data_IF_840976939378
#
_entry.id   IF_840976939378
#
_cell.length_a   1.000
_cell.length_b   1.000
_cell.length_c   1.000
_cell.angle_alpha   90.00
_cell.angle_beta   90.00
_cell.angle_gamma   90.00
#
_symmetry.space_group_name_H-M   'P 1'
#
loop_
_entity.id
_entity.type
_entity.pdbx_description
1 polymer ?
#
# COMPACT_ATOMS: atom_id res chain seq x y z
N UNK A 1 -18.32 -8.95 -0.38
CA UNK A 1 -17.66 -9.05 -1.79
C UNK A 1 -17.56 -7.92 -1.69
N UNK A 2 -16.38 -6.76 -1.99
CA UNK A 2 -16.08 -5.35 -2.22
C UNK A 2 -16.15 -4.97 -3.62
N UNK A 3 -16.87 -3.75 -4.13
CA UNK A 3 -17.48 -3.39 -5.55
C UNK A 3 -16.04 -2.73 -5.74
N UNK A 4 -15.56 -2.82 -6.99
CA UNK A 4 -13.80 -2.02 -7.54
C UNK A 4 -14.64 -1.27 -8.66
N UNK A 5 -14.16 0.09 -8.12
CA UNK A 5 -15.01 1.39 -8.85
C UNK A 5 -13.85 2.05 -9.74
N UNK A 6 -12.55 2.56 -8.79
CA UNK A 6 -11.87 3.74 -8.67
C UNK A 6 -10.85 2.99 -9.57
N UNK A 7 -10.03 1.59 -8.74
CA UNK A 7 -8.98 1.23 -9.12
C UNK A 7 -9.32 -0.10 -9.61
N UNK A 8 -9.47 0.17 -10.80
CA UNK A 8 -10.18 -0.99 -12.06
C UNK A 8 -9.02 -1.18 -13.01
N UNK A 9 -8.44 -0.34 -13.04
CA UNK A 9 -7.06 -0.50 -14.08
C UNK A 9 -5.88 -1.44 -13.11
N UNK A 10 -5.56 -1.50 -11.62
CA UNK A 10 -5.08 -2.36 -10.41
C UNK A 10 -5.29 -3.58 -10.65
N UNK A 11 -6.96 -3.76 -10.87
CA UNK A 11 -7.85 -5.15 -11.07
C UNK A 11 -7.37 -5.77 -12.31
N UNK A 12 -7.44 -5.10 -13.61
CA UNK A 12 -7.60 -5.06 -14.56
C UNK A 12 -6.09 -5.99 -15.01
N UNK A 13 -4.80 -5.48 -14.33
CA UNK A 13 -3.77 -5.88 -14.44
C UNK A 13 -3.23 -5.96 -12.59
N UNK A 14 -3.36 -7.31 -12.28
CA UNK A 14 -2.89 -7.77 -10.88
C UNK A 14 -1.28 -8.21 -11.09
N UNK A 15 -0.76 -8.29 -12.05
CA UNK A 15 0.72 -8.94 -12.15
C UNK A 15 1.91 -7.72 -12.99
N UNK A 16 2.87 -7.39 -12.76
CA UNK A 16 3.72 -7.16 -13.50
C UNK A 16 4.64 -7.40 -14.80
N UNK A 17 4.68 -8.96 -14.52
CA UNK A 17 4.61 -9.62 -15.39
C UNK A 17 3.74 -11.01 -15.53
N UNK A 18 3.15 -10.84 -16.03
CA UNK A 18 1.78 -11.62 -16.24
C UNK A 18 2.16 -12.99 -17.10
N UNK A 19 2.20 -14.28 -16.35
CA UNK A 19 2.46 -15.76 -17.08
C UNK A 19 3.71 -16.00 -17.19
N UNK A 20 4.63 -14.82 -16.60
CA UNK A 20 6.37 -15.20 -16.07
C UNK A 20 6.37 -16.91 -15.26
N UNK A 21 7.34 -17.45 -15.35
CA UNK A 21 7.34 -19.09 -14.28
C UNK A 21 8.44 -18.79 -13.42
N UNK A 22 9.34 -17.51 -13.47
CA UNK A 22 10.13 -17.26 -12.61
C UNK A 22 9.42 -16.41 -11.67
N UNK A 23 9.28 -15.32 -12.32
CA UNK A 23 8.17 -14.27 -11.23
C UNK A 23 7.67 -13.36 -11.68
N UNK A 24 6.08 -13.76 -11.81
CA UNK A 24 4.45 -13.04 -11.96
C UNK A 24 4.77 -11.44 -11.16
N UNK A 25 4.90 -11.96 -10.05
CA UNK A 25 4.86 -10.19 -9.12
C UNK A 25 3.72 -9.56 -8.75
N UNK A 26 2.79 -10.82 -8.85
CA UNK A 26 1.36 -10.54 -8.53
C UNK A 26 0.80 -9.47 -7.19
N UNK A 27 -0.30 -8.80 -7.26
CA UNK A 27 -1.01 -7.97 -6.39
C UNK A 27 -1.67 -9.22 -5.41
N UNK A 28 -1.09 -9.11 -4.23
CA UNK A 28 -1.95 -10.01 -3.09
C UNK A 28 -3.21 -9.20 -2.23
N UNK A 29 -4.41 -9.73 -2.12
CA UNK A 29 -5.59 -8.79 -1.33
C UNK A 29 -5.29 -8.73 -0.12
N UNK A 30 -6.08 -7.96 0.71
CA UNK A 30 -6.74 -8.10 1.81
C UNK A 30 -8.18 -8.71 2.11
N UNK A 31 -8.24 -9.37 3.15
CA UNK A 31 -10.00 -9.69 3.41
C UNK A 31 -10.23 -8.50 3.85
N UNK A 32 -11.93 -8.12 3.54
CA UNK A 32 -12.91 -6.65 4.10
C UNK A 32 -12.91 -6.93 5.71
N UNK A 33 -12.45 -8.10 5.98
CA UNK A 33 -12.46 -8.31 7.89
C UNK A 33 -10.85 -7.40 8.06
N UNK A 34 -9.99 -7.77 7.46
CA UNK A 34 -9.07 -7.31 7.77
C UNK A 34 -8.42 -5.53 7.84
N UNK A 35 -9.59 -5.18 6.59
CA UNK A 35 -9.62 -3.81 6.16
C UNK A 35 -10.22 -3.08 6.97
N UNK A 36 -11.49 -4.01 7.77
CA UNK A 36 -12.22 -3.25 8.46
C UNK A 36 -11.28 -3.34 9.86
N UNK A 37 -10.57 -4.32 10.35
CA UNK A 37 -9.97 -3.74 11.25
C UNK A 37 -8.53 -2.94 10.98
N UNK A 38 -8.26 -2.81 9.98
CA UNK A 38 -7.14 -1.28 9.57
C UNK A 38 -8.32 0.11 9.91
N UNK A 39 -9.47 0.02 9.59
CA UNK A 39 -9.78 1.26 9.53
C UNK A 39 -10.34 1.56 11.05
N UNK A 40 -10.24 0.38 11.91
CA UNK A 40 -11.07 0.43 13.54
C UNK A 40 -9.11 1.62 13.85
N UNK A 41 -8.26 0.41 13.62
CA UNK A 41 -6.86 0.56 14.21
C UNK A 41 -6.04 2.26 14.32
N UNK A 42 -6.46 2.63 12.73
CA UNK A 42 -5.90 3.70 12.41
C UNK A 42 -6.78 4.48 11.70
N UNK A 43 -7.85 4.62 11.47
CA UNK A 43 -8.97 5.91 11.39
C UNK A 43 -9.90 5.60 12.20
N UNK A 44 -10.21 5.38 13.62
CA UNK A 44 -11.06 5.50 14.72
C UNK A 44 -11.76 5.24 14.53
N UNK A 45 -12.01 3.90 13.94
CA UNK A 45 -13.25 3.31 13.19
C UNK A 45 -14.06 3.71 12.49
N UNK A 46 -13.61 4.89 11.40
CA UNK A 46 -14.29 5.23 10.50
C UNK A 46 -13.37 4.60 9.07
N UNK A 47 -14.51 4.26 8.30
CA UNK A 47 -13.84 3.87 6.77
C UNK A 47 -13.08 4.36 5.98
N UNK A 48 -11.72 3.94 5.59
CA UNK A 48 -11.11 5.27 4.90
C UNK A 48 -11.63 5.51 3.47
N UNK A 49 -10.92 6.15 2.81
CA UNK A 49 -11.15 6.59 1.53
C UNK A 49 -11.50 5.67 0.71
N UNK A 50 -12.12 5.29 -0.38
CA UNK A 50 -12.96 4.70 -0.85
C UNK A 50 -11.74 4.07 -1.84
N UNK A 51 -11.24 5.02 -2.84
CA UNK A 51 -9.52 4.52 -3.32
C UNK A 51 -8.84 3.80 -2.53
N UNK A 52 -8.76 3.78 -0.79
CA UNK A 52 -7.68 3.18 0.04
C UNK A 52 -8.36 2.15 0.50
N UNK A 53 -9.66 2.04 0.16
CA UNK A 53 -10.12 0.63 0.67
C UNK A 53 -10.30 -0.37 -0.23
N UNK A 54 -10.19 0.12 -1.59
CA UNK A 54 -10.52 -0.92 -3.20
C UNK A 54 -8.87 -1.39 -3.05
N UNK A 55 -7.80 -0.92 -2.81
CA UNK A 55 -6.17 -0.79 -2.79
C UNK A 55 -6.14 -1.81 -1.73
N UNK A 56 -6.55 -1.83 -0.70
CA UNK A 56 -6.22 -2.55 0.56
C UNK A 56 -6.67 -3.84 -0.06
N UNK A 57 -7.81 -3.73 -0.66
CA UNK A 57 -8.78 -5.21 -0.90
C UNK A 57 -8.23 -5.80 -2.04
N UNK A 58 -7.58 -4.88 -3.00
CA UNK A 58 -6.75 -5.58 -3.99
C UNK A 58 -5.51 -6.42 -3.52
N UNK A 59 -4.25 -5.18 -2.98
CA UNK A 59 -3.47 -5.67 -3.10
C UNK A 59 -2.75 -4.96 -1.56
N UNK A 60 -3.60 -4.71 -0.92
CA UNK A 60 -3.42 -4.44 0.63
C UNK A 60 -2.28 -5.30 1.58
N UNK A 61 -1.87 -6.60 0.48
CA UNK A 61 -0.61 -7.12 1.41
C UNK A 61 0.41 -6.86 0.44
N UNK A 62 0.35 -6.78 -0.56
CA UNK A 62 1.67 -7.02 -1.77
C UNK A 62 1.23 -5.97 -2.98
N UNK A 63 1.54 -4.63 -3.44
CA UNK A 63 1.10 -4.14 -4.94
C UNK A 63 2.61 -4.09 -5.63
N UNK A 64 2.28 -4.44 -6.74
CA UNK A 64 3.76 -4.36 -7.59
C UNK A 64 4.31 -2.47 -8.06
N UNK A 65 2.81 -2.01 -7.86
CA UNK A 65 3.12 -0.53 -7.93
C UNK A 65 3.27 0.11 -6.95
N UNK A 66 3.42 -0.21 -5.85
CA UNK A 66 4.05 0.38 -4.15
C UNK A 66 5.16 -0.42 -3.89
N UNK A 67 6.13 0.57 -3.71
CA UNK A 67 7.69 -0.16 -3.50
C UNK A 67 7.11 -0.28 -1.95
N UNK A 68 6.60 0.34 -1.30
CA UNK A 68 6.34 -0.32 0.49
C UNK A 68 4.65 -0.24 0.71
N UNK A 69 4.94 -0.83 1.72
CA UNK A 69 3.49 -1.08 2.48
C UNK A 69 2.59 0.52 3.17
N UNK A 70 1.41 0.72 2.19
CA UNK A 70 1.00 2.19 2.82
C UNK A 70 0.36 2.16 4.32
N UNK A 71 0.48 0.93 4.84
CA UNK A 71 -0.04 0.65 6.26
C UNK A 71 1.39 0.76 6.92
N UNK A 72 2.55 0.34 6.58
CA UNK A 72 3.93 0.26 7.24
C UNK A 72 4.13 1.71 6.92
N UNK A 73 3.65 2.71 8.47
CA UNK A 73 4.42 3.91 8.53
C UNK A 73 5.49 4.42 8.86
N UNK A 74 6.26 3.17 9.08
CA UNK A 74 7.55 2.86 9.84
C UNK A 74 8.68 2.60 8.55
N UNK A 75 8.76 1.99 7.45
CA UNK A 75 9.06 1.74 6.18
C UNK A 75 9.04 3.14 5.37
N UNK A 76 7.58 3.83 5.44
CA UNK A 76 7.84 5.20 4.88
C UNK A 76 8.19 6.38 5.58
N UNK A 77 8.77 6.13 6.50
CA UNK A 77 9.72 7.49 7.54
C UNK A 77 11.03 6.97 7.61
N UNK A 78 11.28 5.77 8.09
CA UNK A 78 12.63 5.49 8.79
C UNK A 78 13.65 5.07 7.88
N UNK A 79 13.04 4.23 6.58
CA UNK A 79 14.00 4.14 5.06
C UNK A 79 14.63 5.11 4.79
N UNK A 80 13.88 6.38 4.21
CA UNK A 80 14.15 7.56 3.72
C UNK A 80 15.39 8.55 4.74
N UNK A 81 14.62 8.35 6.08
CA UNK A 81 15.67 8.86 7.33
C UNK A 81 16.76 7.75 7.57
N UNK A 82 17.28 6.73 7.11
CA UNK A 82 17.92 6.01 7.55
C UNK A 82 18.97 6.62 6.13
N UNK A 83 18.08 6.32 4.85
CA UNK A 83 19.08 6.64 3.65
C UNK A 83 19.51 8.47 3.97
N UNK A 84 19.33 8.95 4.71
CA UNK A 84 19.34 10.37 4.23
C UNK A 84 20.79 10.53 5.38
N UNK A 85 20.86 9.53 6.36
CA UNK A 85 21.98 9.99 7.36
C UNK A 85 22.85 9.05 6.81
N UNK A 86 22.80 8.05 5.84
CA UNK A 86 24.02 7.07 5.32
C UNK A 86 24.16 8.44 4.40
N UNK A 87 23.72 9.22 3.68
CA UNK A 87 24.01 10.19 2.35
C UNK A 87 24.33 11.39 2.87
N UNK A 88 24.78 11.76 4.28
CA UNK A 88 24.97 13.31 4.90
C UNK A 88 24.08 14.16 4.25
N UNK A 89 22.74 13.76 4.00
CA UNK A 89 21.58 14.94 3.82
C UNK A 89 20.66 15.26 5.20
N UNK A 90 20.33 16.49 5.55
CA UNK A 90 19.55 16.87 6.35
C UNK A 90 18.43 17.64 5.75
N UNK A 91 17.30 17.28 6.41
CA UNK A 91 15.96 18.11 5.41
C UNK A 91 16.12 19.36 7.09
N UNK A 92 16.45 20.48 6.22
CA UNK A 92 16.39 21.64 7.21
C UNK A 92 15.24 22.18 6.82
N UNK A 93 14.00 21.50 6.61
CA UNK A 93 12.66 22.19 6.64
C UNK A 93 11.73 21.05 7.94
N UNK A 94 10.84 21.91 8.27
CA UNK A 94 10.17 21.69 9.54
C UNK A 94 8.76 21.06 8.45
N UNK A 95 8.83 20.04 8.57
CA UNK A 95 7.51 18.97 8.07
C UNK A 95 6.20 19.59 8.39
N UNK A 96 5.50 19.66 7.82
CA UNK A 96 4.15 19.91 7.95
C UNK A 96 3.49 19.38 9.53
#
# INVERSE_FOLDING_TARGET
MMEIKILTYLKDNPAINPGNKEYEGRIEPMSSSEVQNHEEIYNNGKPFPEAVRELLFLAGKRCHVLSHNILDINELQENPREWMQENNKAINRPSM
#
